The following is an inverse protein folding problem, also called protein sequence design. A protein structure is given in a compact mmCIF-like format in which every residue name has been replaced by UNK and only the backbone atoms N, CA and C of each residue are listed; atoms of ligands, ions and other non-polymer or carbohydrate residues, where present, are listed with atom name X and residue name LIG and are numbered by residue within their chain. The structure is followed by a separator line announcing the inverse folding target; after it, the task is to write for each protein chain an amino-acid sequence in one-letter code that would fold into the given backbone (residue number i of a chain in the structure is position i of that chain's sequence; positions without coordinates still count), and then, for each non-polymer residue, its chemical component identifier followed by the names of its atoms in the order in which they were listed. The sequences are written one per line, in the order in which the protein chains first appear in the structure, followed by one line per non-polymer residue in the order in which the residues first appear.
data_IF_717458197554
#
_entry.id   IF_717458197554
#
_cell.length_a   1.000
_cell.length_b   1.000
_cell.length_c   1.000
_cell.angle_alpha   90.00
_cell.angle_beta   90.00
_cell.angle_gamma   90.00
#
_symmetry.space_group_name_H-M   'P 1'
#
loop_
_entity.id
_entity.type
_entity.pdbx_description
1 polymer ?
#
# COMPACT_ATOMS: atom_id res chain seq x y z
N UNK A 1 -22.98 0.99 -10.66
CA UNK A 1 -21.90 1.13 -11.10
C UNK A 1 -20.61 -0.11 -10.45
N UNK A 2 -20.75 -1.46 -11.05
CA UNK A 2 -19.74 -2.00 -10.55
C UNK A 2 -18.52 -1.65 -10.04
N UNK A 3 -18.37 -1.98 -8.60
CA UNK A 3 -17.13 -1.20 -7.77
C UNK A 3 -15.65 -2.08 -8.33
N UNK A 4 -15.35 -1.13 -9.26
CA UNK A 4 -13.86 -1.56 -9.65
C UNK A 4 -12.53 -1.37 -8.47
N UNK A 5 -12.21 -2.12 -8.13
CA UNK A 5 -10.54 -2.12 -7.85
C UNK A 5 -9.84 -2.22 -8.98
N UNK A 6 -8.41 -1.26 -8.58
CA UNK A 6 -7.70 -2.17 -9.23
C UNK A 6 -6.38 -2.22 -9.12
N UNK A 7 -5.57 -3.40 -8.94
CA UNK A 7 -4.03 -4.00 -8.36
C UNK A 7 -3.59 -3.32 -9.53
N UNK A 8 -2.23 -3.08 -8.65
CA UNK A 8 -0.68 -2.42 -8.96
C UNK A 8 -0.07 -3.17 -8.59
N UNK A 9 1.13 -3.64 -9.13
CA UNK A 9 2.49 -4.45 -9.02
C UNK A 9 3.15 -3.69 -8.75
N UNK A 10 3.69 -3.34 -7.42
CA UNK A 10 4.65 -2.78 -6.83
C UNK A 10 6.06 -3.17 -6.70
N UNK A 11 7.02 -3.21 -7.42
CA UNK A 11 8.24 -4.04 -7.53
C UNK A 11 9.77 -3.34 -7.55
N UNK A 12 10.02 -2.76 -6.32
CA UNK A 12 10.94 -1.84 -6.24
C UNK A 12 12.29 -2.91 -6.90
N UNK A 13 12.98 -1.72 -7.75
CA UNK A 13 14.21 -2.41 -8.36
C UNK A 13 16.08 -2.40 -7.75
N UNK A 14 15.60 -1.84 -6.25
CA UNK A 14 16.70 -1.50 -5.46
C UNK A 14 16.58 -1.95 -4.23
N UNK A 15 17.38 -2.05 -3.43
CA UNK A 15 17.32 -2.16 -2.04
C UNK A 15 17.04 -1.18 -1.29
N UNK A 16 17.22 -0.17 -1.59
CA UNK A 16 16.75 1.28 -0.89
C UNK A 16 15.42 1.63 -1.41
N UNK A 17 14.94 1.40 -2.28
CA UNK A 17 13.75 1.28 -2.77
C UNK A 17 12.90 0.37 -2.01
N UNK A 18 13.14 -1.19 -1.67
CA UNK A 18 12.75 -1.83 -1.02
C UNK A 18 12.73 -0.81 0.53
N UNK A 19 13.21 -0.62 1.19
CA UNK A 19 12.91 0.16 2.68
C UNK A 19 12.58 1.55 2.67
N UNK A 20 12.47 1.94 1.47
CA UNK A 20 11.79 3.86 1.63
C UNK A 20 10.38 3.67 2.32
N UNK A 21 9.51 2.73 2.21
CA UNK A 21 8.27 2.98 2.85
C UNK A 21 8.56 2.57 4.40
N UNK A 22 9.48 1.56 5.04
CA UNK A 22 9.85 1.82 6.42
C UNK A 22 10.34 2.94 7.04
N UNK A 23 11.51 3.60 6.44
CA UNK A 23 12.14 4.72 6.66
C UNK A 23 10.52 6.06 6.49
N UNK A 24 9.27 5.88 5.92
CA UNK A 24 8.37 6.66 5.74
C UNK A 24 7.93 5.87 7.44
N UNK A 25 7.56 4.96 7.30
CA UNK A 25 6.87 4.39 8.57
C UNK A 25 7.40 5.00 9.94
N UNK A 26 8.42 4.79 10.13
CA UNK A 26 9.67 4.71 10.95
C UNK A 26 9.62 6.69 12.00
N UNK A 27 9.71 7.28 10.30
CA UNK A 27 9.48 8.42 10.76
C UNK A 27 8.39 9.02 11.03
N UNK A 28 7.06 8.81 10.77
CA UNK A 28 5.94 9.47 11.17
C UNK A 28 5.54 8.34 12.36
N UNK A 29 5.96 7.42 12.80
CA UNK A 29 5.83 6.97 14.53
C UNK A 29 6.98 7.71 14.90
N UNK A 30 7.79 8.08 14.95
CA UNK A 30 8.58 9.31 15.78
C UNK A 30 8.10 10.91 15.80
N UNK A 31 6.90 10.65 14.92
CA UNK A 31 6.48 12.46 15.05
C UNK A 31 6.99 13.56 14.08
N UNK A 32 8.49 12.53 13.11
CA UNK A 32 9.24 13.79 12.54
C UNK A 32 8.54 14.47 11.13
N UNK A 33 7.55 13.17 10.80
CA UNK A 33 6.70 14.06 9.53
C UNK A 33 5.27 13.34 9.90
N UNK A 34 4.22 14.51 9.52
CA UNK A 34 3.15 14.18 9.84
C UNK A 34 2.59 12.85 8.82
N UNK A 35 1.42 12.84 9.23
CA UNK A 35 0.92 11.81 8.59
C UNK A 35 0.75 11.11 7.21
N UNK A 36 1.29 10.18 5.95
CA UNK A 36 1.29 10.62 4.79
C UNK A 36 -0.26 10.12 4.55
N UNK A 37 -0.56 11.54 3.77
CA UNK A 37 -2.05 11.49 3.07
C UNK A 37 -1.82 10.69 1.75
N UNK A 38 -0.37 11.42 1.16
CA UNK A 38 -0.17 10.72 -0.24
C UNK A 38 1.00 10.16 -0.53
N UNK A 39 1.54 9.28 -1.15
CA UNK A 39 2.59 8.10 -1.57
C UNK A 39 3.15 8.14 -3.11
N UNK A 40 4.28 8.85 -3.03
CA UNK A 40 4.57 8.76 -5.06
C UNK A 40 4.98 7.60 -5.12
N UNK A 41 4.76 6.29 -5.66
CA UNK A 41 5.35 5.37 -6.46
C UNK A 41 5.52 5.11 -7.41
N UNK A 42 6.79 5.13 -7.54
CA UNK A 42 7.15 5.43 -9.70
C UNK A 42 6.66 6.19 -9.83
N UNK A 43 5.69 6.94 -10.97
CA UNK A 43 5.34 8.34 -11.51
C UNK A 43 3.73 8.30 -11.19
N UNK A 44 2.82 7.64 -10.05
CA UNK A 44 1.52 7.59 -9.77
C UNK A 44 1.76 8.13 -7.80
N UNK A 45 1.01 9.11 -7.81
CA UNK A 45 0.81 9.13 -6.45
C UNK A 45 -0.52 8.99 -6.53
N UNK A 46 -0.67 7.94 -4.87
CA UNK A 46 -2.07 7.59 -4.19
C UNK A 46 -2.13 8.73 -2.82
N UNK A 47 -3.57 8.50 -2.56
CA UNK A 47 -4.22 8.81 -1.87
C UNK A 47 -4.44 7.64 -0.51
N UNK A 48 -4.09 7.98 0.37
CA UNK A 48 -4.41 7.10 1.44
C UNK A 48 -5.49 7.18 1.78
N UNK A 49 -6.79 5.44 1.57
CA UNK A 49 -7.83 5.44 1.97
C UNK A 49 -7.98 5.49 3.49
N UNK A 50 -7.20 4.98 4.53
CA UNK A 50 -7.00 5.05 6.26
C UNK A 50 -5.95 5.30 6.17
N UNK A 51 -5.62 6.36 6.96
CA UNK A 51 -4.53 7.04 7.49
C UNK A 51 -4.05 5.90 8.94
N UNK A 52 -3.83 4.80 8.89
CA UNK A 52 -3.47 3.58 9.65
C UNK A 52 -1.99 3.24 9.66
N UNK A 53 -1.69 4.01 11.11
CA UNK A 53 -0.04 3.63 10.98
C UNK A 53 0.08 2.02 10.66
N UNK A 54 -0.15 1.27 11.68
CA UNK A 54 -0.35 -0.09 11.56
C UNK A 54 -0.57 -0.72 9.98
N UNK A 55 -1.49 -0.21 8.98
CA UNK A 55 -1.66 -0.66 7.72
C UNK A 55 -0.22 -0.38 7.44
N UNK A 56 -0.08 0.72 7.49
CA UNK A 56 1.02 1.40 6.53
C UNK A 56 2.33 0.48 6.89
N UNK A 57 2.67 0.00 8.50
CA UNK A 57 3.87 -0.67 8.64
C UNK A 57 3.77 -2.30 8.17
N UNK A 58 2.50 -2.84 7.79
CA UNK A 58 2.32 -3.99 7.44
C UNK A 58 2.69 -4.06 5.70
N UNK A 59 2.15 -3.08 5.27
CA UNK A 59 2.65 -2.52 3.57
C UNK A 59 4.29 -2.58 3.86
N UNK A 60 4.80 -1.82 4.48
CA UNK A 60 6.58 -1.18 4.25
C UNK A 60 7.45 -2.57 4.90
N UNK A 61 6.60 -3.34 6.18
CA UNK A 61 7.30 -4.91 6.10
C UNK A 61 7.35 -5.23 5.13
N UNK A 62 6.35 -5.82 4.82
CA UNK A 62 6.03 -6.81 3.49
C UNK A 62 6.88 -6.18 2.34
N UNK A 63 6.77 -5.31 2.17
CA UNK A 63 7.38 -4.71 0.82
C UNK A 63 9.22 -4.62 0.88
N UNK A 64 9.52 -4.74 2.38
CA UNK A 64 11.21 -4.89 2.69
C UNK A 64 11.46 -6.69 2.61
N UNK A 65 10.48 -7.03 3.35
CA UNK A 65 10.60 -9.03 3.11
C UNK A 65 10.59 -9.54 1.95
N UNK A 66 9.87 -9.31 0.97
CA UNK A 66 9.18 -10.04 -0.16
C UNK A 66 10.25 -9.01 -1.36
N UNK A 67 10.54 -7.83 -1.29
CA UNK A 67 10.90 -6.76 -2.46
C UNK A 67 9.96 -6.79 -3.68
N UNK A 68 8.46 -7.00 -3.10
CA UNK A 68 7.41 -7.33 -4.21
C UNK A 68 5.97 -6.40 -3.56
N UNK A 69 5.03 -5.84 -3.89
CA UNK A 69 3.52 -5.70 -2.95
C UNK A 69 2.77 -5.55 -4.00
N UNK A 70 1.37 -6.23 -3.71
CA UNK A 70 0.43 -5.66 -4.58
C UNK A 70 -0.66 -4.63 -4.00
N UNK A 71 -0.54 -3.47 -4.39
CA UNK A 71 -0.95 -2.23 -4.07
C UNK A 71 -2.58 -2.79 -4.78
N UNK A 72 -3.33 -2.29 -3.85
CA UNK A 72 -5.30 -2.25 -4.25
C UNK A 72 -5.46 -1.00 -4.15
N UNK A 73 -5.97 -0.36 -5.25
CA UNK A 73 -6.78 1.31 -5.31
C UNK A 73 -8.14 0.89 -6.12
N UNK A 74 -8.97 2.25 -5.15
CA UNK A 74 -10.39 2.43 -5.92
C UNK A 74 -10.19 3.48 -6.14
N UNK A 75 -10.77 4.24 -6.84
CA UNK A 75 -11.43 5.35 -7.56
C UNK A 75 -10.34 6.77 -6.72
N UNK A 76 -8.77 6.66 -7.17
CA UNK A 76 -7.66 7.03 -6.88
C UNK A 76 -7.36 6.83 -5.16
N UNK A 77 -7.91 6.10 -4.20
CA UNK A 77 -7.22 5.78 -3.37
C UNK A 77 -6.91 4.67 -3.08
N UNK A 78 -5.87 4.33 -2.18
CA UNK A 78 -5.32 3.05 -2.30
C UNK A 78 -5.26 2.59 -0.34
N UNK A 79 -5.65 1.20 -0.31
CA UNK A 79 -5.68 0.34 0.59
C UNK A 79 -4.56 -0.15 1.33
N UNK A 80 -3.49 0.78 2.16
CA UNK A 80 -2.09 0.12 2.69
C UNK A 80 -2.51 -1.16 3.14
N UNK A 81 -3.32 -1.81 4.10
CA UNK A 81 -3.91 -2.95 4.40
C UNK A 81 -4.62 -3.92 3.09
N UNK A 82 -4.51 -3.68 2.34
CA UNK A 82 -5.19 -4.74 0.88
C UNK A 82 -4.41 -5.45 0.45
N UNK A 83 -4.44 -6.87 0.64
CA UNK A 83 -4.53 -7.92 0.28
C UNK A 83 -4.46 -8.45 -0.87
N UNK A 84 -4.00 -9.65 -1.27
CA UNK A 84 -4.57 -9.90 -2.54
C UNK A 84 -3.88 -11.88 -2.18
N UNK A 85 -4.66 -12.90 -2.28
CA UNK A 85 -4.48 -14.53 -2.03
C UNK A 85 -5.35 -15.24 -2.78
N UNK A 86 -5.30 -16.30 -2.73
CA UNK A 86 -5.72 -17.08 -3.27
C UNK A 86 -7.52 -17.25 -3.64
N UNK A 87 -7.71 -16.87 -2.55
CA UNK A 87 -9.17 -16.47 -2.25
C UNK A 87 -10.01 -14.89 -2.94
N UNK A 88 -8.96 -14.35 -3.42
CA UNK A 88 -9.31 -13.14 -3.88
C UNK A 88 -8.30 -11.77 -3.39
N UNK A 89 -9.24 -10.77 -3.65
CA UNK A 89 -8.76 -9.15 -3.48
C UNK A 89 -9.68 -8.85 -1.66
N UNK A 90 -8.75 -9.08 -1.32
CA UNK A 90 -9.27 -8.50 0.58
C UNK A 90 -8.93 -6.61 0.58
N UNK A 91 -9.69 -5.29 0.54
CA UNK A 91 -8.99 -4.43 0.44
C UNK A 91 -10.77 -3.74 0.70
N UNK A 92 -10.28 -2.47 1.69
CA UNK A 92 -11.50 -1.32 1.79
C UNK A 92 -12.38 -1.84 2.99
N UNK A 93 -12.04 -2.93 3.46
CA UNK A 93 -13.06 -4.05 3.96
C UNK A 93 -14.03 -4.65 3.75
N UNK A 94 -13.81 -5.07 2.43
CA UNK A 94 -14.40 -5.91 1.70
C UNK A 94 -13.57 -6.85 1.01
N UNK A 95 -14.25 -8.62 0.53
CA UNK A 95 -13.96 -9.07 -0.60
C UNK A 95 -14.44 -9.05 -1.85
N UNK A 96 -13.56 -8.97 -2.92
CA UNK A 96 -13.41 -8.67 -4.22
C UNK A 96 -12.97 -10.05 -4.46
N UNK A 97 -13.96 -10.57 -5.70
CA UNK A 97 -13.44 -11.99 -6.50
C UNK A 97 -12.57 -11.69 -7.55
N UNK A 98 -11.48 -12.62 -7.97
CA UNK A 98 -10.97 -12.30 -9.05
C UNK A 98 -11.29 -12.90 -9.96
N UNK A 99 -11.96 -12.57 -11.14
CA UNK A 99 -12.53 -12.61 -12.58
C UNK A 99 -11.75 -13.93 -13.37
#
# INVERSE_FOLDING_TARGET
MPTRVKLLYFKPTTARARIWPLGIALRWTLGLIPAPQFLTMGLTEYQMSDLSELSFWIFAIRVALTGEAIIVTKDGLWDPAGKVDSGGVHAFGRDFELP
#
